data_IF_287427976783
#
_entry.id   IF_287427976783
#
_cell.length_a   1.000
_cell.length_b   1.000
_cell.length_c   1.000
_cell.angle_alpha   90.00
_cell.angle_beta   90.00
_cell.angle_gamma   90.00
#
_symmetry.space_group_name_H-M   'P 1'
#
loop_
_entity.id
_entity.type
_entity.pdbx_description
1 polymer ?
#
# COMPACT_ATOMS: atom_id res chain seq x y z
N UNK A 1 -98.53 -84.77 93.88
CA UNK A 1 -98.95 -83.73 93.60
C UNK A 1 -98.31 -82.85 94.14
N UNK A 2 -97.07 -82.65 94.86
CA UNK A 2 -96.64 -81.90 95.35
C UNK A 2 -95.63 -81.09 94.27
N UNK A 3 -94.84 -82.33 93.87
CA UNK A 3 -93.46 -82.42 92.32
C UNK A 3 -93.83 -81.19 91.37
N UNK A 4 -94.98 -81.55 90.36
CA UNK A 4 -95.60 -81.33 89.40
C UNK A 4 -95.79 -79.51 89.87
N UNK A 5 -96.64 -78.84 90.85
CA UNK A 5 -96.65 -77.91 91.05
C UNK A 5 -95.23 -77.16 91.51
N UNK A 6 -94.21 -77.54 92.47
CA UNK A 6 -92.85 -77.12 92.07
C UNK A 6 -92.52 -77.15 90.61
N UNK A 7 -92.12 -77.53 89.76
CA UNK A 7 -92.39 -77.38 88.45
C UNK A 7 -92.80 -76.94 87.69
N UNK A 8 -93.95 -76.29 87.74
CA UNK A 8 -94.81 -75.24 87.40
C UNK A 8 -94.26 -74.30 87.83
N UNK A 9 -94.10 -73.76 89.62
CA UNK A 9 -93.67 -72.81 89.90
C UNK A 9 -92.04 -72.31 89.71
N UNK A 10 -91.09 -73.40 89.33
CA UNK A 10 -89.55 -73.05 88.87
C UNK A 10 -90.10 -72.34 87.18
N UNK A 11 -90.88 -73.12 86.61
CA UNK A 11 -90.84 -72.73 85.05
C UNK A 11 -91.18 -71.34 85.12
N UNK A 12 -92.71 -70.87 86.23
CA UNK A 12 -92.98 -69.79 86.53
C UNK A 12 -91.98 -68.62 86.29
N UNK A 13 -91.38 -68.97 87.61
CA UNK A 13 -89.83 -68.24 88.11
C UNK A 13 -88.75 -67.91 87.44
N UNK A 14 -88.45 -68.51 86.49
CA UNK A 14 -87.46 -68.80 85.26
C UNK A 14 -88.29 -67.94 84.15
N UNK A 15 -89.52 -67.93 83.58
CA UNK A 15 -90.21 -67.12 82.59
C UNK A 15 -89.83 -66.17 82.94
N UNK A 16 -90.54 -65.47 84.44
CA UNK A 16 -90.13 -64.15 85.40
C UNK A 16 -88.54 -63.89 85.12
N UNK A 17 -87.50 -64.72 85.76
CA UNK A 17 -86.24 -63.96 85.39
C UNK A 17 -85.48 -63.72 84.20
N UNK A 18 -86.45 -64.90 83.16
CA UNK A 18 -85.54 -64.38 81.58
C UNK A 18 -86.64 -63.38 80.92
N UNK A 19 -87.73 -63.03 81.70
CA UNK A 19 -88.27 -62.16 81.44
C UNK A 19 -87.78 -60.57 81.64
N UNK A 20 -86.99 -60.52 83.00
CA UNK A 20 -86.45 -59.39 83.59
C UNK A 20 -85.24 -59.26 83.30
N UNK A 21 -84.56 -60.56 82.55
CA UNK A 21 -83.04 -60.13 81.73
C UNK A 21 -83.65 -59.84 80.26
N UNK A 22 -84.35 -60.10 79.55
CA UNK A 22 -84.78 -60.01 78.41
C UNK A 22 -84.97 -58.13 78.27
N UNK A 23 -85.60 -58.28 79.35
CA UNK A 23 -86.26 -56.25 79.45
C UNK A 23 -84.68 -55.51 79.57
N UNK A 24 -84.13 -56.26 80.32
CA UNK A 24 -82.32 -55.69 80.29
C UNK A 24 -82.12 -55.37 79.37
N UNK A 25 -82.18 -56.17 78.61
CA UNK A 25 -80.97 -56.22 77.22
C UNK A 25 -81.71 -55.78 76.33
N UNK A 26 -83.15 -55.60 76.52
CA UNK A 26 -84.32 -54.58 75.11
C UNK A 26 -83.52 -53.35 75.84
N UNK A 27 -83.46 -53.04 77.15
CA UNK A 27 -83.11 -51.24 77.45
C UNK A 27 -81.90 -50.94 77.03
N UNK A 28 -80.69 -52.16 77.12
CA UNK A 28 -79.37 -51.68 77.41
C UNK A 28 -79.44 -51.39 75.39
N UNK A 29 -80.55 -52.53 74.45
CA UNK A 29 -80.38 -51.97 72.95
C UNK A 29 -80.85 -50.88 72.64
N UNK A 30 -81.85 -50.47 73.18
CA UNK A 30 -82.79 -49.10 73.31
C UNK A 30 -81.63 -47.77 73.90
N UNK A 31 -80.64 -48.17 74.43
CA UNK A 31 -79.52 -47.10 74.86
C UNK A 31 -78.44 -46.76 74.37
N UNK A 32 -78.13 -48.15 73.36
CA UNK A 32 -77.10 -48.46 72.73
C UNK A 32 -77.39 -47.72 71.25
N UNK A 33 -79.03 -47.92 71.14
CA UNK A 33 -79.21 -47.25 69.28
C UNK A 33 -79.46 -45.29 70.01
N UNK A 34 -79.61 -45.41 70.91
CA UNK A 34 -79.55 -43.70 71.42
C UNK A 34 -78.26 -43.22 71.05
N UNK A 35 -77.53 -44.07 72.00
CA UNK A 35 -75.95 -43.38 71.57
C UNK A 35 -75.16 -43.75 70.40
N UNK A 36 -75.99 -44.73 69.42
CA UNK A 36 -75.34 -44.95 68.05
C UNK A 36 -75.96 -43.46 66.74
N UNK A 37 -77.50 -43.62 67.69
CA UNK A 37 -77.88 -42.39 66.69
C UNK A 37 -77.49 -40.56 66.98
N UNK A 38 -76.75 -40.77 68.76
CA UNK A 38 -75.95 -39.40 69.05
C UNK A 38 -74.44 -39.23 68.35
N UNK A 39 -73.86 -40.41 68.47
CA UNK A 39 -72.69 -40.30 67.68
C UNK A 39 -72.76 -40.18 66.18
N UNK A 40 -73.70 -40.87 65.17
CA UNK A 40 -73.69 -40.64 64.46
C UNK A 40 -74.33 -38.98 63.75
N UNK A 41 -75.30 -38.60 64.82
CA UNK A 41 -75.52 -36.90 64.91
C UNK A 41 -74.23 -35.48 65.31
N UNK A 42 -73.39 -36.24 66.06
CA UNK A 42 -71.72 -35.44 66.75
C UNK A 42 -70.89 -35.46 65.18
N UNK A 43 -71.08 -36.77 64.98
CA UNK A 43 -70.25 -37.17 63.50
C UNK A 43 -70.49 -36.11 62.42
N UNK A 44 -71.94 -36.29 62.07
CA UNK A 44 -72.75 -35.58 60.93
C UNK A 44 -72.28 -34.07 61.34
N UNK A 45 -72.59 -33.73 62.34
CA UNK A 45 -72.28 -32.16 62.88
C UNK A 45 -70.85 -31.75 62.52
N UNK A 46 -69.91 -32.69 62.98
CA UNK A 46 -68.21 -32.53 62.99
C UNK A 46 -68.31 -32.45 60.99
N UNK A 47 -68.50 -33.74 60.28
CA UNK A 47 -68.51 -33.60 58.86
C UNK A 47 -69.19 -32.16 58.08
N UNK A 48 -69.82 -31.84 58.64
CA UNK A 48 -71.02 -30.29 58.12
C UNK A 48 -69.74 -28.79 58.75
N UNK A 49 -69.58 -28.88 60.10
CA UNK A 49 -68.41 -27.59 60.17
C UNK A 49 -66.75 -27.86 59.28
N UNK A 50 -66.19 -29.15 59.49
CA UNK A 50 -65.29 -29.24 58.58
C UNK A 50 -65.47 -28.64 56.81
N UNK A 51 -66.70 -29.00 56.56
CA UNK A 51 -67.11 -28.78 54.63
C UNK A 51 -67.43 -27.19 54.66
N UNK A 52 -68.03 -27.37 55.68
CA UNK A 52 -68.29 -25.41 56.10
C UNK A 52 -67.02 -24.57 56.23
N UNK A 53 -65.93 -25.12 56.84
CA UNK A 53 -64.66 -24.41 57.17
C UNK A 53 -63.76 -24.42 55.41
N UNK A 54 -63.84 -25.68 54.90
CA UNK A 54 -62.95 -25.69 53.30
C UNK A 54 -63.95 -25.18 52.58
N UNK A 55 -65.35 -25.20 52.13
CA UNK A 55 -66.08 -23.99 51.13
C UNK A 55 -65.36 -22.56 51.62
N UNK A 56 -65.64 -22.15 52.94
CA UNK A 56 -65.20 -20.51 53.52
C UNK A 56 -63.56 -20.93 52.66
N UNK A 57 -62.62 -21.20 53.24
CA UNK A 57 -61.33 -21.57 52.87
C UNK A 57 -61.06 -21.12 51.23
N UNK A 58 -62.07 -22.36 50.14
CA UNK A 58 -61.99 -22.55 49.03
C UNK A 58 -62.68 -20.81 48.44
N UNK A 59 -63.40 -20.18 49.16
CA UNK A 59 -64.56 -19.32 48.80
C UNK A 59 -63.16 -17.97 49.04
N UNK A 60 -62.32 -18.04 49.74
CA UNK A 60 -61.42 -16.75 50.19
C UNK A 60 -60.25 -17.05 49.22
N UNK A 61 -59.97 -17.87 48.63
CA UNK A 61 -59.20 -18.46 47.38
C UNK A 61 -59.05 -18.19 46.39
N UNK A 62 -60.58 -18.15 46.02
CA UNK A 62 -61.21 -18.19 44.56
C UNK A 62 -60.93 -16.39 45.01
N UNK A 63 -61.70 -15.82 45.37
CA UNK A 63 -61.20 -14.56 45.89
C UNK A 63 -60.02 -13.74 45.60
N UNK A 64 -58.85 -14.10 46.25
CA UNK A 64 -57.58 -14.27 45.79
C UNK A 64 -57.22 -14.18 44.81
N UNK A 65 -57.43 -15.55 43.70
CA UNK A 65 -56.85 -15.91 42.56
C UNK A 65 -57.46 -14.78 41.74
N UNK A 66 -59.08 -14.16 42.00
CA UNK A 66 -58.96 -13.42 40.98
C UNK A 66 -58.74 -12.03 41.24
N UNK A 67 -58.00 -11.62 42.43
CA UNK A 67 -57.80 -10.56 42.54
C UNK A 67 -55.90 -10.31 42.15
N UNK A 68 -55.69 -11.74 42.06
CA UNK A 68 -54.17 -11.57 41.46
C UNK A 68 -54.33 -11.91 39.71
N UNK A 69 -55.83 -12.58 39.42
CA UNK A 69 -55.26 -12.71 38.08
C UNK A 69 -55.89 -11.17 37.36
N UNK A 70 -56.25 -10.00 37.61
CA UNK A 70 -56.30 -8.68 37.82
C UNK A 70 -54.91 -7.25 38.30
N UNK A 71 -54.36 -7.74 39.07
CA UNK A 71 -52.71 -7.52 38.73
C UNK A 71 -52.18 -8.26 38.26
N UNK A 72 -51.92 -9.06 37.49
CA UNK A 72 -51.52 -9.73 36.09
C UNK A 72 -51.79 -8.86 35.12
N UNK A 73 -53.20 -8.68 34.77
CA UNK A 73 -53.79 -8.15 33.83
C UNK A 73 -53.56 -6.40 33.31
N UNK A 74 -53.41 -6.03 34.74
CA UNK A 74 -52.84 -4.45 34.87
C UNK A 74 -51.40 -4.40 34.59
N UNK A 75 -50.52 -5.29 35.24
CA UNK A 75 -49.27 -5.94 34.85
C UNK A 75 -49.07 -6.09 33.63
N UNK A 76 -49.75 -6.79 32.68
CA UNK A 76 -49.30 -6.35 31.12
C UNK A 76 -49.82 -5.50 30.14
N UNK A 77 -50.78 -4.99 30.91
CA UNK A 77 -51.37 -3.55 30.11
C UNK A 77 -49.87 -2.86 30.54
N UNK A 78 -49.40 -2.44 31.78
CA UNK A 78 -48.40 -1.59 32.16
C UNK A 78 -47.07 -1.91 30.70
N UNK A 79 -47.20 -3.19 31.19
CA UNK A 79 -45.62 -3.75 29.92
C UNK A 79 -46.06 -3.74 28.73
N UNK A 80 -46.90 -3.37 28.08
CA UNK A 80 -47.68 -2.91 26.93
C UNK A 80 -47.18 -1.68 26.32
N UNK A 81 -48.02 -0.59 27.54
CA UNK A 81 -47.81 0.59 27.31
C UNK A 81 -46.10 1.21 27.37
N UNK A 82 -45.38 0.46 28.38
CA UNK A 82 -43.90 0.84 28.42
C UNK A 82 -43.14 0.70 27.22
N UNK A 83 -43.41 -0.51 26.54
CA UNK A 83 -42.92 -1.25 25.42
C UNK A 83 -43.29 -0.03 24.14
N UNK A 84 -44.18 0.06 24.24
CA UNK A 84 -44.76 1.15 23.18
C UNK A 84 -43.90 2.67 23.51
N UNK A 85 -43.75 3.10 24.67
CA UNK A 85 -43.32 4.50 24.70
C UNK A 85 -41.82 4.14 24.65
N UNK A 86 -41.48 3.35 24.78
CA UNK A 86 -39.96 3.09 24.55
C UNK A 86 -39.61 2.92 22.93
N UNK A 87 -40.49 2.49 22.01
CA UNK A 87 -40.36 2.55 20.68
C UNK A 87 -40.58 4.03 20.32
N UNK A 88 -41.76 4.45 20.33
CA UNK A 88 -41.70 6.15 19.96
C UNK A 88 -40.24 6.81 20.36
N UNK A 89 -40.48 6.29 21.75
CA UNK A 89 -38.66 7.01 22.32
C UNK A 89 -37.69 7.40 21.34
N UNK A 90 -37.52 5.66 21.04
CA UNK A 90 -36.32 5.23 20.56
C UNK A 90 -36.79 5.79 18.95
N UNK A 91 -38.44 6.28 18.12
CA UNK A 91 -38.20 6.78 17.11
C UNK A 91 -38.02 8.58 17.31
N UNK A 92 -38.07 8.86 18.16
CA UNK A 92 -37.94 10.18 18.40
C UNK A 92 -36.80 11.15 18.55
N UNK A 93 -35.66 9.98 18.98
CA UNK A 93 -34.57 9.88 19.27
C UNK A 93 -33.68 10.07 18.23
N UNK A 94 -34.22 8.83 17.00
CA UNK A 94 -33.52 9.09 15.65
C UNK A 94 -34.31 10.34 14.81
N UNK A 95 -35.34 10.64 15.16
CA UNK A 95 -35.41 12.11 14.56
C UNK A 95 -35.01 13.00 15.04
N UNK A 96 -34.99 13.31 16.00
CA UNK A 96 -33.84 14.53 16.65
C UNK A 96 -32.27 14.25 16.10
N UNK A 97 -31.62 13.25 15.88
CA UNK A 97 -30.66 13.20 15.95
C UNK A 97 -29.99 13.59 14.42
N UNK A 98 -31.68 13.12 13.28
CA UNK A 98 -31.60 13.48 11.83
C UNK A 98 -31.66 14.85 11.87
N UNK A 99 -32.40 15.92 12.56
CA UNK A 99 -32.69 17.26 12.32
C UNK A 99 -31.67 17.45 13.43
N UNK A 100 -30.56 17.14 13.79
CA UNK A 100 -29.15 17.94 14.49
C UNK A 100 -28.25 17.84 13.25
N UNK A 101 -27.75 16.78 13.03
CA UNK A 101 -27.16 16.47 11.71
C UNK A 101 -27.72 16.91 10.01
N UNK A 102 -28.99 17.62 9.60
CA UNK A 102 -29.57 18.05 9.07
C UNK A 102 -29.11 19.88 9.47
N UNK A 103 -29.08 20.49 10.50
CA UNK A 103 -28.30 21.65 11.03
C UNK A 103 -27.41 22.22 10.32
N UNK A 104 -27.31 23.71 10.27
CA UNK A 104 -25.85 24.14 9.84
C UNK A 104 -24.56 23.60 10.82
N UNK A 105 -23.70 23.63 10.81
CA UNK A 105 -22.60 23.70 11.17
C UNK A 105 -22.84 24.52 12.62
N UNK A 106 -22.71 25.71 11.94
CA UNK A 106 -22.35 26.81 13.04
C UNK A 106 -23.48 26.91 14.19
N UNK A 107 -24.59 26.31 14.33
CA UNK A 107 -25.55 26.24 14.93
C UNK A 107 -25.59 24.81 15.76
N UNK A 108 -24.68 23.58 14.82
CA UNK A 108 -24.36 22.43 15.75
C UNK A 108 -23.37 22.39 16.51
N UNK A 109 -22.13 23.44 16.51
CA UNK A 109 -20.99 23.62 17.24
C UNK A 109 -21.31 24.53 18.56
N UNK A 110 -22.66 24.93 18.44
CA UNK A 110 -23.16 25.64 20.16
C UNK A 110 -24.13 24.65 21.12
N UNK A 111 -25.01 24.05 20.04
CA UNK A 111 -25.79 23.06 20.93
C UNK A 111 -25.97 21.47 20.44
N UNK A 112 -24.94 21.10 19.74
CA UNK A 112 -24.83 19.32 19.28
C UNK A 112 -23.94 19.04 20.44
N UNK A 113 -24.76 17.68 21.19
CA UNK A 113 -23.76 17.24 22.17
C UNK A 113 -22.24 16.55 21.99
N UNK A 114 -21.75 16.38 20.50
CA UNK A 114 -21.00 15.68 20.06
C UNK A 114 -19.88 16.82 19.77
N UNK A 115 -20.49 17.73 19.54
CA UNK A 115 -19.40 18.57 18.70
C UNK A 115 -19.45 20.30 19.25
N UNK A 116 -20.14 19.99 20.56
CA UNK A 116 -20.05 21.34 21.04
C UNK A 116 -18.11 21.72 21.64
N UNK A 117 -17.77 22.62 21.11
CA UNK A 117 -16.53 23.51 21.83
C UNK A 117 -15.54 22.47 20.91
N UNK A 118 -15.77 22.09 19.76
CA UNK A 118 -14.59 21.35 18.92
C UNK A 118 -14.92 21.73 17.43
N UNK A 119 -13.17 22.47 17.23
CA UNK A 119 -13.26 23.02 15.73
C UNK A 119 -13.06 21.74 14.73
N UNK A 120 -13.75 20.43 14.30
CA UNK A 120 -13.65 19.91 13.70
C UNK A 120 -13.97 20.12 12.07
N UNK A 121 -12.80 19.93 11.36
CA UNK A 121 -13.18 20.33 9.90
C UNK A 121 -14.35 19.40 9.78
N UNK A 122 -14.73 19.21 8.50
CA UNK A 122 -16.43 18.62 7.67
C UNK A 122 -15.94 17.28 7.92
N UNK A 123 -15.56 16.88 8.84
CA UNK A 123 -15.75 14.86 8.73
C UNK A 123 -17.03 14.16 8.75
N UNK A 124 -17.91 14.23 7.44
CA UNK A 124 -18.79 13.71 7.27
C UNK A 124 -18.91 11.90 8.04
N UNK A 125 -18.61 11.58 9.01
CA UNK A 125 -19.24 10.30 9.16
C UNK A 125 -20.87 9.93 8.87
N UNK A 126 -20.47 9.02 8.06
CA UNK A 126 -21.82 8.42 7.42
C UNK A 126 -22.24 8.16 8.71
N UNK A 127 -23.20 8.44 9.47
CA UNK A 127 -23.92 7.36 10.09
C UNK A 127 -25.01 6.83 10.09
N UNK A 128 -25.03 5.92 10.14
CA UNK A 128 -26.50 5.07 9.82
C UNK A 128 -27.37 5.81 11.07
N UNK A 129 -27.97 6.62 10.68
CA UNK A 129 -29.53 6.75 11.42
C UNK A 129 -30.54 5.35 11.87
N UNK A 130 -29.62 4.16 12.77
CA UNK A 130 -30.30 3.35 13.12
C UNK A 130 -31.34 3.33 14.54
N UNK A 131 -32.65 3.12 14.13
CA UNK A 131 -32.94 2.10 15.65
C UNK A 131 -32.01 1.48 16.35
N UNK A 132 -31.68 1.52 17.54
CA UNK A 132 -31.70 0.03 18.32
C UNK A 132 -32.58 -0.99 18.21
N UNK A 133 -32.15 -1.60 17.04
CA UNK A 133 -32.77 -3.03 17.06
C UNK A 133 -32.77 -4.25 17.47
N UNK A 134 -31.79 -3.99 18.46
CA UNK A 134 -31.74 -5.36 19.42
C UNK A 134 -33.08 -5.36 19.93
N UNK A 135 -33.68 -5.95 19.63
CA UNK A 135 -35.03 -6.32 20.29
C UNK A 135 -34.90 -7.02 21.09
N UNK A 136 -33.96 -8.06 21.34
CA UNK A 136 -33.62 -9.55 21.80
C UNK A 136 -32.82 -9.13 23.12
N UNK A 137 -32.03 -7.98 23.17
CA UNK A 137 -31.83 -7.51 24.66
C UNK A 137 -32.61 -6.89 25.74
N UNK A 138 -33.83 -5.94 24.70
CA UNK A 138 -34.15 -4.98 25.43
C UNK A 138 -35.63 -5.68 26.36
N UNK A 139 -36.00 -7.07 26.20
CA UNK A 139 -37.14 -7.12 27.42
C UNK A 139 -37.12 -7.48 28.77
N UNK A 140 -35.96 -7.63 28.90
CA UNK A 140 -36.15 -6.55 30.42
C UNK A 140 -36.09 -4.89 31.20
N UNK A 141 -37.80 -5.07 30.95
CA UNK A 141 -38.06 -3.57 31.91
C UNK A 141 -37.39 -3.25 32.59
N UNK A 142 -36.65 -3.34 33.53
CA UNK A 142 -36.02 -3.15 34.44
C UNK A 142 -34.51 -2.18 33.98
N UNK A 143 -33.74 -3.12 32.67
CA UNK A 143 -33.31 -2.12 32.38
C UNK A 143 -33.63 -0.90 31.58
N UNK A 144 -34.73 -1.22 30.87
CA UNK A 144 -35.29 -0.03 30.20
C UNK A 144 -35.38 1.41 31.29
N UNK A 145 -36.32 0.94 32.39
CA UNK A 145 -36.48 2.01 33.25
C UNK A 145 -35.11 2.62 33.87
N UNK A 146 -34.39 1.88 33.97
CA UNK A 146 -33.12 2.26 34.64
C UNK A 146 -32.58 3.34 33.51
N UNK A 147 -32.18 3.29 32.11
CA UNK A 147 -31.53 3.60 31.09
C UNK A 147 -32.28 5.20 30.83
N UNK A 148 -33.91 4.86 31.04
CA UNK A 148 -34.85 5.79 31.28
C UNK A 148 -34.14 7.07 32.14
N UNK A 149 -34.46 6.76 33.51
CA UNK A 149 -33.94 7.03 33.97
C UNK A 149 -32.70 8.05 34.46
N UNK A 150 -31.89 7.16 33.59
CA UNK A 150 -30.33 8.02 33.82
C UNK A 150 -30.39 9.02 32.15
N UNK A 151 -30.68 8.62 31.58
CA UNK A 151 -31.00 9.78 30.36
C UNK A 151 -31.37 11.10 30.77
N UNK A 152 -32.81 11.00 31.81
CA UNK A 152 -33.94 11.71 31.81
C UNK A 152 -33.82 12.82 33.24
N UNK A 153 -32.36 12.29 34.05
CA UNK A 153 -31.61 12.81 35.28
C UNK A 153 -31.17 13.45 34.66
N UNK A 154 -30.33 14.49 33.40
CA UNK A 154 -29.71 15.73 32.76
C UNK A 154 -30.28 15.92 31.14
N UNK A 155 -31.25 16.15 31.09
CA UNK A 155 -32.31 16.72 29.65
C UNK A 155 -31.60 18.02 29.14
N UNK A 156 -31.29 17.52 27.70
CA UNK A 156 -30.29 18.70 27.36
C UNK A 156 -31.73 19.66 26.83
N UNK A 157 -31.23 21.00 26.71
CA UNK A 157 -32.69 21.84 26.46
C UNK A 157 -32.95 21.45 24.72
N UNK A 158 -34.24 21.70 24.89
CA UNK A 158 -35.06 21.04 23.81
C UNK A 158 -35.08 22.36 22.70
N UNK A 159 -33.62 22.63 21.77
CA UNK A 159 -33.84 23.51 20.97
C UNK A 159 -33.60 22.57 19.82
N UNK A 160 -34.29 22.97 18.99
CA UNK A 160 -35.02 22.40 17.62
C UNK A 160 -34.20 24.27 16.44
N UNK A 161 -33.51 23.63 15.34
CA UNK A 161 -33.09 24.24 14.38
C UNK A 161 -34.32 24.87 13.76
N UNK A 162 -35.03 23.33 12.89
CA UNK A 162 -35.83 23.99 11.88
C UNK A 162 -37.40 24.29 13.20
N UNK A 163 -37.76 24.94 13.41
CA UNK A 163 -39.49 25.11 13.56
C UNK A 163 -40.19 24.85 12.86
N UNK A 164 -40.57 24.74 11.93
CA UNK A 164 -41.67 23.92 10.67
C UNK A 164 -41.06 23.20 10.04
N UNK A 165 -42.14 22.19 9.79
CA UNK A 165 -41.40 21.46 8.59
C UNK A 165 -41.39 21.96 7.01
N UNK A 166 -41.93 22.93 6.97
CA UNK A 166 -41.93 23.89 5.75
C UNK A 166 -40.50 24.24 5.57
N UNK A 167 -39.76 24.34 6.78
CA UNK A 167 -38.09 24.86 6.41
C UNK A 167 -37.09 23.65 5.60
N UNK A 168 -37.46 22.04 5.85
CA UNK A 168 -36.92 21.60 5.98
C UNK A 168 -37.00 20.98 4.52
N UNK A 169 -38.53 21.23 4.08
CA UNK A 169 -39.28 21.06 2.44
C UNK A 169 -38.36 21.97 2.13
N UNK A 170 -37.85 23.14 1.88
CA UNK A 170 -37.25 23.99 1.33
C UNK A 170 -35.37 23.50 1.19
N UNK A 171 -35.26 23.11 2.07
CA UNK A 171 -33.68 22.42 2.21
C UNK A 171 -33.43 21.82 1.17
N UNK A 172 -34.51 20.54 1.42
CA UNK A 172 -34.22 19.62 0.64
C UNK A 172 -34.92 20.09 -0.93
N UNK A 173 -35.36 20.95 -1.56
CA UNK A 173 -36.07 21.61 -2.82
C UNK A 173 -34.42 22.25 -3.30
N UNK A 174 -33.26 22.90 -1.94
CA UNK A 174 -32.91 23.65 -2.88
C UNK A 174 -31.26 22.80 -2.95
N UNK A 175 -31.16 21.88 -2.32
CA UNK A 175 -30.22 20.20 -2.14
C UNK A 175 -30.55 19.74 -3.56
N UNK A 176 -32.28 19.79 -3.95
CA UNK A 176 -32.52 18.73 -5.02
C UNK A 176 -32.02 20.12 -6.33
N UNK A 177 -32.29 20.74 -5.74
CA UNK A 177 -31.74 22.34 -7.51
C UNK A 177 -30.33 22.16 -7.65
N UNK A 178 -29.70 22.10 -6.56
CA UNK A 178 -28.44 22.05 -6.48
C UNK A 178 -27.87 20.90 -7.08
N UNK A 179 -27.92 19.52 -6.90
CA UNK A 179 -28.07 18.50 -7.86
C UNK A 179 -28.04 18.52 -8.86
N UNK A 180 -29.46 18.89 -9.09
CA UNK A 180 -29.85 19.11 -10.46
C UNK A 180 -28.51 19.88 -11.55
N UNK A 181 -28.38 21.09 -10.58
CA UNK A 181 -27.28 22.21 -11.79
C UNK A 181 -25.85 21.39 -11.38
N UNK A 182 -25.15 20.73 -10.36
CA UNK A 182 -24.60 20.12 -10.36
C UNK A 182 -24.23 19.17 -11.73
N UNK A 183 -25.12 18.07 -11.58
CA UNK A 183 -25.57 16.82 -12.60
C UNK A 183 -25.52 17.58 -14.25
N UNK A 184 -25.87 18.77 -14.40
CA UNK A 184 -25.86 19.65 -15.48
C UNK A 184 -24.47 20.04 -16.25
N UNK A 185 -23.81 20.99 -15.39
CA UNK A 185 -22.74 20.63 -15.02
C UNK A 185 -21.42 20.15 -15.75
N UNK A 186 -22.32 18.94 -15.24
CA UNK A 186 -21.12 17.66 -15.00
C UNK A 186 -21.16 17.10 -16.79
N UNK A 187 -22.62 16.95 -17.02
CA UNK A 187 -22.76 16.66 -18.39
C UNK A 187 -22.45 17.53 -19.45
N UNK A 188 -22.31 18.65 -19.41
CA UNK A 188 -21.61 20.10 -20.43
C UNK A 188 -20.34 19.84 -19.91
N UNK A 189 -19.53 19.57 -19.25
CA UNK A 189 -17.94 19.53 -19.06
C UNK A 189 -17.33 17.68 -19.23
N UNK A 190 -18.30 16.97 -19.53
CA UNK A 190 -17.59 15.43 -19.81
C UNK A 190 -17.36 15.69 -20.84
N UNK A 191 -17.98 16.18 -22.46
CA UNK A 191 -17.37 15.72 -23.43
C UNK A 191 -16.24 16.48 -23.72
N UNK A 192 -15.40 18.18 -23.07
CA UNK A 192 -14.59 18.50 -23.39
C UNK A 192 -13.58 18.23 -22.33
N UNK A 193 -13.85 17.52 -20.94
CA UNK A 193 -13.15 16.71 -20.37
C UNK A 193 -12.18 15.52 -21.00
N UNK A 194 -13.20 14.77 -22.14
CA UNK A 194 -12.72 13.59 -22.80
C UNK A 194 -12.02 13.84 -23.79
N UNK A 195 -11.89 15.43 -24.43
CA UNK A 195 -11.12 15.96 -25.57
C UNK A 195 -9.74 16.26 -24.57
N UNK A 196 -9.91 17.09 -23.36
CA UNK A 196 -8.52 17.49 -22.65
C UNK A 196 -7.82 16.11 -22.65
N UNK A 197 -8.25 15.08 -22.04
CA UNK A 197 -7.78 13.55 -21.83
C UNK A 197 -6.97 13.31 -22.87
N UNK A 198 -7.87 13.55 -24.38
CA UNK A 198 -6.89 12.96 -25.30
C UNK A 198 -5.73 13.84 -25.79
N UNK A 199 -6.28 15.13 -26.32
CA UNK A 199 -5.24 15.94 -25.99
C UNK A 199 -3.96 16.16 -24.95
N UNK A 200 -4.17 15.90 -24.11
CA UNK A 200 -2.83 15.53 -23.14
C UNK A 200 -2.21 13.84 -23.77
N UNK A 201 -2.63 12.89 -24.06
CA UNK A 201 -2.38 11.95 -24.77
C UNK A 201 -1.53 11.78 -26.16
N UNK A 202 -2.00 12.91 -26.77
CA UNK A 202 -1.07 13.36 -28.26
C UNK A 202 -0.03 14.12 -27.58
N UNK A 203 0.01 15.04 -27.11
CA UNK A 203 1.02 16.20 -26.54
C UNK A 203 2.30 15.12 -25.83
N UNK A 204 2.14 14.31 -24.27
CA UNK A 204 2.87 13.27 -24.50
C UNK A 204 3.10 12.41 -25.52
N UNK A 205 2.77 12.10 -26.29
CA UNK A 205 3.17 10.99 -27.68
C UNK A 205 3.94 12.07 -28.26
N UNK A 206 3.35 13.28 -28.90
CA UNK A 206 4.57 14.40 -29.20
C UNK A 206 5.72 14.48 -28.85
N UNK A 207 5.88 14.86 -27.18
CA UNK A 207 6.89 14.75 -27.09
C UNK A 207 8.00 13.75 -26.51
N UNK A 208 7.44 12.83 -26.63
CA UNK A 208 8.20 11.34 -26.20
C UNK A 208 8.88 11.25 -27.86
N UNK A 209 8.19 11.32 -29.43
CA UNK A 209 8.47 11.33 -30.15
C UNK A 209 9.67 12.72 -30.57
N UNK A 210 10.06 13.73 -30.33
CA UNK A 210 10.88 14.63 -30.12
C UNK A 210 12.24 14.41 -29.27
N UNK A 211 11.40 13.67 -28.06
CA UNK A 211 12.47 13.22 -27.46
C UNK A 211 13.90 12.51 -27.69
N UNK A 212 12.70 11.41 -28.57
CA UNK A 212 13.21 9.95 -29.24
C UNK A 212 14.22 10.57 -30.35
N UNK A 213 14.01 11.68 -31.17
CA UNK A 213 14.13 12.34 -32.21
C UNK A 213 15.78 12.88 -31.65
N UNK A 214 15.76 13.72 -31.35
CA UNK A 214 17.03 14.38 -30.17
C UNK A 214 18.23 13.10 -29.79
N UNK A 215 17.50 11.85 -29.09
CA UNK A 215 18.30 11.46 -28.82
C UNK A 215 19.17 10.73 -29.99
N UNK A 216 18.27 10.37 -30.79
CA UNK A 216 18.91 9.81 -32.13
C UNK A 216 20.02 10.95 -32.92
N UNK A 217 19.57 12.26 -32.87
CA UNK A 217 20.65 12.98 -33.39
C UNK A 217 21.88 13.27 -32.78
N UNK A 218 21.98 12.94 -31.22
CA UNK A 218 22.57 13.10 -29.88
C UNK A 218 23.85 12.19 -30.72
N UNK A 219 23.19 10.74 -30.73
CA UNK A 219 23.68 9.31 -30.97
C UNK A 219 24.93 9.78 -32.34
N UNK A 220 24.01 10.03 -33.36
CA UNK A 220 24.36 10.22 -34.84
C UNK A 220 25.78 10.96 -34.57
N UNK A 221 25.70 12.15 -33.79
CA UNK A 221 26.75 13.20 -33.88
C UNK A 221 27.86 12.80 -33.19
N UNK A 222 27.26 11.98 -31.95
CA UNK A 222 28.67 11.17 -31.05
C UNK A 222 29.54 10.21 -32.09
N UNK A 223 28.63 9.69 -32.78
CA UNK A 223 29.33 8.60 -33.83
C UNK A 223 30.15 8.98 -34.89
N UNK A 224 30.18 10.33 -35.05
CA UNK A 224 30.44 11.73 -36.06
C UNK A 224 32.37 11.89 -35.55
N UNK A 225 31.69 12.42 -34.65
CA UNK A 225 32.53 13.04 -33.87
C UNK A 225 33.59 11.51 -33.01
N UNK A 226 33.66 10.38 -32.81
CA UNK A 226 34.02 9.05 -32.80
C UNK A 226 35.23 8.63 -33.81
N UNK A 227 33.96 8.88 -34.99
CA UNK A 227 35.01 8.72 -36.01
C UNK A 227 35.92 9.22 -36.62
N UNK A 228 35.98 10.25 -36.54
CA UNK A 228 36.39 12.09 -37.05
C UNK A 228 37.67 11.51 -35.50
N UNK A 229 38.00 11.53 -34.23
CA UNK A 229 38.61 11.46 -33.34
C UNK A 229 39.49 10.31 -33.54
N UNK A 230 39.25 8.89 -34.45
CA UNK A 230 39.61 7.71 -34.96
C UNK A 230 40.80 7.87 -36.01
N UNK A 231 39.97 8.70 -37.16
CA UNK A 231 40.59 9.21 -38.26
C UNK A 231 42.11 10.32 -37.86
N UNK A 232 41.52 11.11 -36.79
CA UNK A 232 43.29 12.05 -37.01
C UNK A 232 44.03 11.56 -35.90
N UNK A 233 43.77 10.38 -35.20
CA UNK A 233 44.64 9.45 -34.53
C UNK A 233 45.47 8.62 -35.25
N UNK A 234 44.62 8.15 -36.31
CA UNK A 234 45.13 7.15 -37.40
C UNK A 234 46.21 8.01 -38.39
N UNK A 235 45.71 9.22 -38.75
CA UNK A 235 45.95 10.11 -39.44
C UNK A 235 47.87 10.53 -38.94
N UNK A 236 47.36 11.06 -37.97
CA UNK A 236 48.95 11.68 -36.81
C UNK A 236 49.34 10.23 -36.68
N UNK A 237 49.18 8.99 -36.58
CA UNK A 237 50.32 8.21 -36.19
C UNK A 237 51.06 7.38 -37.86
N UNK A 238 50.31 7.66 -38.73
CA UNK A 238 51.01 7.63 -39.96
C UNK A 238 51.40 8.70 -41.02
N UNK A 239 51.59 9.49 -40.10
CA UNK A 239 52.25 11.01 -40.70
C UNK A 239 53.62 10.63 -39.30
N UNK A 240 53.36 10.68 -38.03
CA UNK A 240 54.39 10.31 -37.36
C UNK A 240 55.22 9.21 -37.77
N UNK A 241 54.62 8.12 -38.57
CA UNK A 241 55.47 6.65 -38.68
C UNK A 241 56.41 6.93 -39.92
N UNK A 242 55.60 8.01 -41.23
CA UNK A 242 56.88 8.38 -42.22
C UNK A 242 57.86 9.13 -41.90
N UNK A 243 57.32 10.39 -40.95
CA UNK A 243 58.65 11.04 -40.43
C UNK A 243 59.65 10.20 -39.56
N UNK A 244 59.97 9.39 -38.74
CA UNK A 244 59.81 8.36 -38.62
C UNK A 244 60.91 7.57 -38.67
N UNK A 245 60.72 7.02 -40.13
CA UNK A 245 60.93 5.74 -41.05
C UNK A 245 61.64 6.37 -41.78
N UNK A 246 60.64 6.40 -42.82
CA UNK A 246 61.18 6.69 -44.33
C UNK A 246 61.85 9.05 -44.37
N UNK A 247 61.60 9.68 -43.77
CA UNK A 247 61.82 10.92 -43.94
C UNK A 247 63.33 11.26 -43.14
N UNK A 248 63.01 10.38 -42.08
CA UNK A 248 64.19 10.52 -41.05
C UNK A 248 65.55 9.58 -41.50
N UNK A 249 65.09 8.57 -41.86
CA UNK A 249 66.09 7.68 -42.58
C UNK A 249 67.05 8.48 -44.06
N UNK A 250 66.05 8.68 -44.84
CA UNK A 250 66.42 9.33 -45.76
C UNK A 250 67.28 11.43 -45.90
N UNK A 251 66.62 11.68 -44.86
CA UNK A 251 67.51 13.24 -44.71
C UNK A 251 68.29 13.50 -43.55
N UNK A 252 67.45 13.37 -42.63
CA UNK A 252 68.09 13.55 -41.02
C UNK A 252 68.85 12.78 -40.20
N UNK A 253 69.22 11.25 -40.61
CA UNK A 253 69.72 10.12 -39.93
C UNK A 253 71.18 10.52 -40.18
N UNK A 254 72.17 10.08 -39.10
CA UNK A 254 73.11 10.19 -38.84
C UNK A 254 73.94 9.67 -39.75
N UNK A 255 73.68 8.54 -40.64
CA UNK A 255 74.44 7.71 -41.58
C UNK A 255 74.46 8.70 -43.02
N UNK A 256 73.48 8.70 -43.51
CA UNK A 256 73.06 9.98 -44.02
C UNK A 256 73.73 11.30 -44.40
N UNK A 257 73.15 11.96 -43.25
CA UNK A 257 74.26 13.03 -43.15
C UNK A 257 75.43 13.01 -43.10
N UNK A 258 76.37 11.88 -42.44
CA UNK A 258 77.52 11.55 -42.57
C UNK A 258 78.07 11.74 -44.26
N UNK A 259 77.31 10.79 -44.92
CA UNK A 259 77.04 10.19 -46.58
C UNK A 259 77.11 11.60 -47.29
N UNK A 260 76.04 12.57 -46.61
CA UNK A 260 76.45 13.88 -47.76
C UNK A 260 77.18 14.90 -47.11
N UNK A 261 78.53 14.60 -45.68
CA UNK A 261 79.42 15.81 -45.66
C UNK A 261 80.91 15.13 -46.28
N UNK A 262 80.74 13.89 -46.33
CA UNK A 262 81.71 12.83 -47.05
C UNK A 262 81.96 13.56 -48.53
N UNK A 263 80.56 13.61 -49.28
CA UNK A 263 80.61 13.75 -50.69
C UNK A 263 80.77 15.46 -51.04
N UNK A 264 80.19 16.09 -50.51
CA UNK A 264 80.44 17.72 -50.43
C UNK A 264 81.87 18.03 -49.88
N UNK A 265 82.73 17.24 -49.32
CA UNK A 265 84.21 16.81 -48.65
C UNK A 265 84.65 16.68 -50.26
N UNK A 266 84.55 15.36 -50.41
CA UNK A 266 85.63 14.97 -51.96
C UNK A 266 85.25 16.20 -53.06
N UNK A 267 83.78 16.33 -53.06
CA UNK A 267 83.41 17.62 -54.32
C UNK A 267 84.14 18.95 -53.87
N UNK A 268 84.10 19.72 -52.87
CA UNK A 268 84.90 20.76 -52.95
C UNK A 268 86.69 20.49 -52.80
N UNK A 269 86.80 19.10 -52.66
CA UNK A 269 88.61 19.07 -52.96
C UNK A 269 88.92 18.88 -54.34
N UNK A 270 87.75 17.90 -55.11
CA UNK A 270 88.33 18.22 -56.45
C UNK A 270 88.05 19.59 -57.39
N UNK A 271 86.57 19.94 -57.27
CA UNK A 271 86.02 21.16 -57.74
C UNK A 271 86.18 22.78 -57.30
N UNK A 272 86.44 22.89 -56.29
CA UNK A 272 86.61 23.62 -55.39
C UNK A 272 85.14 24.20 -54.14
N UNK A 273 85.06 25.24 -53.57
CA UNK A 273 84.00 25.75 -52.74
C UNK A 273 82.44 25.63 -53.27
N UNK A 274 81.42 25.63 -52.97
CA UNK A 274 80.22 25.76 -53.38
C UNK A 274 80.14 26.49 -52.15
N UNK A 275 79.58 28.32 -52.90
CA UNK A 275 78.97 28.90 -51.87
C UNK A 275 77.55 28.66 -51.42
N UNK A 276 76.88 27.98 -52.02
CA UNK A 276 75.44 27.93 -51.56
C UNK A 276 75.20 26.77 -50.80
N UNK A 277 76.80 25.95 -50.54
CA UNK A 277 76.07 24.17 -50.57
C UNK A 277 75.25 23.71 -51.73
N UNK A 278 75.07 22.40 -51.37
CA UNK A 278 74.29 21.14 -52.46
C UNK A 278 72.78 20.93 -51.81
N UNK A 279 71.42 21.43 -52.95
CA UNK A 279 70.70 21.18 -52.02
C UNK A 279 70.25 19.73 -52.06
N UNK A 280 70.60 18.79 -52.98
CA UNK A 280 70.26 17.32 -52.78
C UNK A 280 71.96 16.86 -53.11
N UNK A 281 71.91 15.51 -52.94
CA UNK A 281 73.09 14.76 -52.63
C UNK A 281 73.52 14.03 -54.42
N UNK A 282 72.41 14.30 -55.02
CA UNK A 282 72.18 13.76 -56.54
C UNK A 282 73.01 14.11 -57.44
N UNK A 283 72.81 15.48 -57.41
CA UNK A 283 73.89 16.23 -58.47
C UNK A 283 75.54 16.06 -57.54
N UNK A 284 75.92 16.32 -56.93
CA UNK A 284 77.21 16.31 -56.53
C UNK A 284 77.90 14.78 -56.69
N UNK A 285 77.15 13.98 -55.97
CA UNK A 285 77.19 12.51 -56.72
C UNK A 285 77.59 12.27 -58.20
N UNK A 286 76.84 12.81 -59.23
CA UNK A 286 76.58 12.19 -60.53
C UNK A 286 77.81 12.99 -61.17
N UNK A 287 78.08 14.11 -60.70
CA UNK A 287 79.36 14.94 -61.42
C UNK A 287 80.32 13.94 -60.93
N UNK A 288 80.56 13.50 -59.82
CA UNK A 288 81.29 12.68 -59.22
C UNK A 288 81.89 11.77 -60.47
N UNK A 289 80.97 10.99 -60.00
CA UNK A 289 80.42 9.51 -60.84
C UNK A 289 81.13 9.31 -62.32
N UNK A 290 80.61 10.81 -63.12
CA UNK A 290 80.56 11.24 -64.46
C UNK A 290 82.23 11.60 -64.66
N UNK A 291 83.20 12.36 -63.71
CA UNK A 291 84.48 13.16 -63.70
C UNK A 291 85.20 11.49 -63.17
N UNK A 292 85.02 10.58 -62.42
CA UNK A 292 85.70 9.32 -62.02
C UNK A 292 85.34 8.37 -63.47
N UNK A 293 84.54 8.27 -64.25
CA UNK A 293 84.43 7.57 -65.39
C UNK A 293 85.60 8.13 -66.49
N UNK A 294 85.14 9.49 -66.85
CA UNK A 294 86.24 10.27 -67.67
C UNK A 294 87.50 10.06 -67.18
N UNK A 295 88.18 10.66 -66.15
CA UNK A 295 89.33 9.93 -65.86
C UNK A 295 89.81 8.39 -65.89
N UNK A 296 88.56 7.20 -65.53
CA UNK A 296 89.08 5.66 -66.03
C UNK A 296 89.28 5.37 -67.25
N UNK A 297 88.03 6.34 -68.49
CA UNK A 297 88.66 6.22 -69.74
C UNK A 297 89.86 6.87 -70.14
N UNK A 298 89.96 8.23 -69.50
CA UNK A 298 91.68 8.43 -70.05
C UNK A 298 92.50 8.03 -69.66
N UNK A 299 92.74 7.46 -67.98
CA UNK A 299 93.54 6.22 -67.95
C UNK A 299 93.77 4.98 -68.88
N UNK A 300 92.35 4.42 -69.46
CA UNK A 300 92.65 3.58 -70.21
C UNK A 300 93.10 3.87 -71.75
N UNK A 301 92.68 4.87 -72.12
CA UNK A 301 93.30 5.60 -73.77
C UNK A 301 94.81 5.80 -73.12
N UNK A 302 95.41 5.70 -72.19
CA UNK A 302 97.04 5.93 -72.41
C UNK A 302 97.59 4.94 -73.29
N UNK A 303 98.59 5.34 -74.34
CA UNK A 303 99.36 4.06 -74.61
C UNK A 303 100.46 3.67 -73.41
N UNK A 304 99.99 2.46 -73.31
CA UNK A 304 100.97 0.96 -72.22
C UNK A 304 102.33 1.34 -72.58
N UNK A 305 102.98 2.12 -73.69
CA UNK A 305 104.30 2.37 -73.64
C UNK A 305 104.52 3.47 -73.83
N UNK A 306 103.80 4.50 -73.59
CA UNK A 306 104.20 5.99 -73.45
C UNK A 306 104.09 6.34 -71.55
N UNK A 307 103.33 5.31 -71.01
CA UNK A 307 103.15 4.89 -69.96
C UNK A 307 104.47 4.40 -68.99
N UNK A 308 104.94 3.28 -69.36
CA UNK A 308 106.25 2.56 -69.08
C UNK A 308 107.47 3.45 -69.32
N UNK A 309 107.27 4.47 -70.67
CA UNK A 309 108.52 5.00 -70.83
C UNK A 309 109.10 5.93 -69.57
N UNK A 310 107.59 6.57 -69.34
CA UNK A 310 107.40 8.23 -68.58
C UNK A 310 107.53 7.89 -66.95
N UNK A 311 106.81 6.06 -66.87
CA UNK A 311 107.51 5.41 -65.19
C UNK A 311 108.87 5.08 -65.28
N UNK A 312 109.42 4.56 -66.46
CA UNK A 312 111.35 4.69 -66.24
C UNK A 312 111.89 5.50 -66.19
N UNK A 313 111.47 6.55 -66.93
CA UNK A 313 111.93 8.43 -66.89
C UNK A 313 111.78 8.81 -65.34
N UNK A 314 110.56 8.68 -65.26
CA UNK A 314 110.54 9.10 -63.31
C UNK A 314 111.36 8.61 -62.81
N UNK A 315 111.46 7.21 -62.86
CA UNK A 315 112.06 6.37 -61.92
C UNK A 315 113.80 6.71 -62.26
N UNK A 316 114.01 7.07 -63.10
CA UNK A 316 115.64 7.13 -63.55
C UNK A 316 115.71 8.62 -62.45
N UNK A 317 114.70 9.55 -62.33
CA UNK A 317 114.82 10.89 -62.40
C UNK A 317 114.93 11.01 -60.76
N UNK A 318 114.28 10.04 -60.25
CA UNK A 318 113.79 9.54 -58.50
C UNK A 318 115.55 8.94 -58.57
N UNK A 319 115.38 7.95 -59.11
CA UNK A 319 117.38 7.56 -58.40
C UNK A 319 117.87 8.46 -58.49
N UNK A 320 118.27 9.13 -59.55
CA UNK A 320 119.30 10.61 -59.72
C UNK A 320 118.60 11.80 -58.63
N UNK A 321 117.43 11.42 -57.83
CA UNK A 321 117.62 12.62 -56.94
C UNK A 321 117.69 11.67 -55.85
N UNK A 322 117.40 10.34 -55.24
CA UNK A 322 117.60 9.79 -54.48
C UNK A 322 119.54 9.59 -54.33
N UNK A 323 120.25 9.63 -55.49
CA UNK A 323 121.87 9.13 -55.82
C UNK A 323 122.26 10.73 -55.01
N UNK A 324 121.95 11.55 -56.17
CA UNK A 324 121.87 13.23 -55.48
C UNK A 324 121.83 13.55 -54.14
N UNK A 325 120.94 13.31 -53.31
CA UNK A 325 120.47 13.26 -51.59
C UNK A 325 121.24 12.16 -51.46
N UNK A 326 121.65 11.22 -51.63
CA UNK A 326 122.93 10.39 -50.84
C UNK A 326 124.10 10.86 -50.80
N UNK A 327 124.79 11.43 -52.11
CA UNK A 327 125.90 12.58 -52.36
C UNK A 327 125.71 13.45 -51.54
N UNK A 328 124.75 14.22 -51.25
CA UNK A 328 124.72 15.50 -50.65
C UNK A 328 124.86 15.26 -49.07
N UNK A 329 124.62 14.24 -48.67
CA UNK A 329 124.09 13.04 -47.40
C UNK A 329 125.47 12.71 -47.09
N UNK A 330 126.78 12.57 -48.08
CA UNK A 330 128.34 12.30 -47.86
C UNK A 330 128.98 13.29 -48.38
N UNK A 331 128.76 14.84 -48.46
CA UNK A 331 129.61 15.99 -48.86
C UNK A 331 129.14 16.90 -47.59
N UNK A 332 127.76 16.11 -46.36
CA UNK A 332 127.69 16.68 -44.95
C UNK A 332 128.73 15.83 -44.31
#
# INVERSE_FOLDING_TARGET
IGYRKDLIMKIEQSIVEESVVHDRIVEKLKQHIKNFQKFLTEDYKKACAKVAKAEKIYTELVGKNSEFLVYVSTLTILNNILFKLDAIRSVLKMYRSYLVFVAPLSWRQKHDESLRGKVQSIQFESGKFATDNDLVETLDIDKMVEVARNELQSPFPARLYFKRPDQMIYLFRTMELQSREYLTQLSKTDAPYRLLQERIKQLKQATKQELDYFQYYIDSINNEINRENYNEAHLQEKFFRILNETFYDSVASPITLKLKICIEYVYEQVFGKCEEGHQSLQDPMKILEVMYEDYNLRLDSLDFKIVNQARNDFFAQDLRMMQNAYKAQREL
#
